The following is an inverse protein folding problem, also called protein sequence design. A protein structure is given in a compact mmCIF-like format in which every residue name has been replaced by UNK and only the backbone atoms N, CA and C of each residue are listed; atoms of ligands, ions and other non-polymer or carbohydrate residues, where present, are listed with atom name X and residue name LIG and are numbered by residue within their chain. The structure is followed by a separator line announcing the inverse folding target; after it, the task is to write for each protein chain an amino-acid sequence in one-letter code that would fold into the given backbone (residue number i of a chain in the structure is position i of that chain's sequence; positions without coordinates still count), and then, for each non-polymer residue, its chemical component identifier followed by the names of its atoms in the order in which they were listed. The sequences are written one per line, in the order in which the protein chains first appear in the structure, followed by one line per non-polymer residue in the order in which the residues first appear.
data_IF_620440305994
#
_entry.id   IF_620440305994
#
_cell.length_a   1.000
_cell.length_b   1.000
_cell.length_c   1.000
_cell.angle_alpha   90.00
_cell.angle_beta   90.00
_cell.angle_gamma   90.00
#
_symmetry.space_group_name_H-M   'P 1'
#
loop_
_entity.id
_entity.type
_entity.pdbx_description
1 polymer ?
#
# COMPACT_ATOMS: atom_id res chain seq x y z
N UNK A 1 -31.91 -35.93 55.39
CA UNK A 1 -31.73 -35.75 53.55
C UNK A 1 -31.69 -34.15 53.30
N UNK A 2 -30.87 -33.63 53.23
CA UNK A 2 -30.08 -32.61 52.24
C UNK A 2 -31.44 -31.78 51.63
N UNK A 3 -30.57 -30.38 51.24
CA UNK A 3 -30.24 -29.11 51.04
C UNK A 3 -29.21 -28.22 51.41
N UNK A 4 -28.16 -27.59 51.25
CA UNK A 4 -27.37 -26.77 51.22
C UNK A 4 -27.44 -25.57 50.61
N UNK A 5 -28.11 -24.42 50.44
CA UNK A 5 -28.06 -23.40 49.91
C UNK A 5 -26.70 -22.53 49.71
N UNK A 6 -25.82 -23.14 48.55
CA UNK A 6 -25.06 -22.22 48.70
C UNK A 6 -24.84 -21.26 47.27
N UNK A 7 -25.30 -19.90 47.75
CA UNK A 7 -25.37 -19.24 46.85
C UNK A 7 -24.05 -18.53 46.59
N UNK A 8 -23.04 -18.72 45.74
CA UNK A 8 -21.93 -18.58 45.35
C UNK A 8 -22.09 -17.24 44.51
N UNK A 9 -21.86 -16.07 45.07
CA UNK A 9 -21.32 -14.76 44.27
C UNK A 9 -20.98 -14.97 43.23
N UNK A 10 -21.27 -14.73 41.92
CA UNK A 10 -21.02 -14.64 40.54
C UNK A 10 -20.53 -13.29 40.28
N UNK A 11 -19.39 -12.85 40.39
CA UNK A 11 -18.72 -11.63 39.99
C UNK A 11 -18.39 -11.31 38.53
N UNK A 12 -19.39 -10.44 37.85
CA UNK A 12 -19.61 -10.63 36.24
C UNK A 12 -18.15 -9.90 36.46
N UNK A 13 -17.06 -9.80 35.68
CA UNK A 13 -16.16 -8.77 35.19
C UNK A 13 -16.73 -8.01 34.27
N UNK A 14 -16.97 -7.38 34.34
CA UNK A 14 -17.42 -6.25 32.78
C UNK A 14 -16.41 -5.54 31.93
N UNK A 15 -15.53 -6.46 31.79
CA UNK A 15 -14.76 -6.02 30.38
C UNK A 15 -15.06 -4.71 29.75
N UNK A 16 -14.64 -3.29 30.38
CA UNK A 16 -15.00 -2.17 29.84
C UNK A 16 -14.04 -2.36 28.16
N UNK A 17 -14.41 -2.86 27.00
CA UNK A 17 -14.15 -3.27 25.35
C UNK A 17 -14.18 -1.31 25.02
N UNK A 18 -13.08 -0.56 26.05
CA UNK A 18 -12.73 1.15 25.18
C UNK A 18 -12.71 0.80 23.95
N UNK A 19 -13.88 1.05 22.81
CA UNK A 19 -13.79 1.31 21.67
C UNK A 19 -13.07 2.74 21.15
N UNK A 20 -11.44 2.61 21.29
CA UNK A 20 -10.93 3.79 20.75
C UNK A 20 -11.60 3.88 19.19
N UNK A 21 -12.34 4.79 18.56
CA UNK A 21 -12.40 4.92 17.10
C UNK A 21 -11.19 5.78 16.94
N UNK A 22 -10.26 4.95 16.24
CA UNK A 22 -8.99 5.15 15.84
C UNK A 22 -9.20 6.43 14.80
N UNK A 23 -8.68 7.34 15.36
CA UNK A 23 -8.90 8.75 13.97
C UNK A 23 -7.47 7.68 13.15
N UNK A 24 -8.28 7.81 11.75
CA UNK A 24 -7.19 7.44 10.49
C UNK A 24 -6.73 8.67 10.40
N UNK A 25 -4.72 8.47 10.50
CA UNK A 25 -3.98 9.24 10.93
C UNK A 25 -3.91 10.50 8.73
N UNK A 26 -3.41 11.43 9.26
CA UNK A 26 -3.21 11.90 7.50
C UNK A 26 -2.97 11.04 6.63
N UNK A 27 -1.81 10.04 7.03
CA UNK A 27 -1.36 9.23 5.89
C UNK A 27 -2.01 7.93 5.69
N UNK A 28 -3.31 8.26 6.46
CA UNK A 28 -4.31 6.81 6.26
C UNK A 28 -4.93 7.42 5.06
N UNK A 29 -4.74 8.32 4.67
CA UNK A 29 -6.06 9.32 3.70
C UNK A 29 -5.63 9.64 2.63
N UNK A 30 -4.15 8.64 1.71
CA UNK A 30 -3.92 9.07 0.39
C UNK A 30 -4.63 8.48 -0.18
N UNK A 31 -5.34 9.23 -1.45
CA UNK A 31 -6.21 8.08 -2.73
C UNK A 31 -5.07 7.77 -3.56
N UNK A 32 -5.46 6.77 -3.90
CA UNK A 32 -4.04 5.61 -5.00
C UNK A 32 -4.36 7.26 -6.79
N UNK A 33 -5.57 7.53 -6.60
CA UNK A 33 -5.88 8.21 -8.33
C UNK A 33 -5.02 9.38 -8.02
N UNK A 34 -4.47 9.85 -6.90
CA UNK A 34 -3.00 10.94 -6.85
C UNK A 34 -2.23 10.62 -7.43
N UNK A 35 -1.78 9.61 -7.96
CA UNK A 35 -0.19 9.12 -8.95
C UNK A 35 -1.30 8.90 -10.19
N UNK A 36 -0.64 9.18 -11.21
CA UNK A 36 -1.17 9.05 -12.98
C UNK A 36 -0.11 7.72 -12.63
N UNK A 37 -1.58 6.94 -13.27
CA UNK A 37 -0.91 5.98 -14.03
C UNK A 37 -0.96 6.08 -15.19
N UNK A 38 0.44 6.04 -16.14
CA UNK A 38 0.98 6.37 -17.30
C UNK A 38 0.04 5.27 -18.41
N UNK A 39 -0.77 5.60 -19.45
CA UNK A 39 -1.39 4.24 -20.26
C UNK A 39 -0.39 3.60 -20.98
N UNK A 40 -0.28 2.69 -21.42
CA UNK A 40 0.42 2.18 -22.45
C UNK A 40 0.07 2.98 -24.09
N UNK A 41 1.45 3.32 -24.73
CA UNK A 41 1.08 4.42 -25.65
C UNK A 41 1.52 3.47 -27.09
N UNK A 42 1.71 2.43 -26.99
CA UNK A 42 2.87 1.41 -28.03
C UNK A 42 3.37 -0.04 -27.95
N UNK A 43 3.92 -0.39 -28.98
CA UNK A 43 5.37 -1.40 -28.75
C UNK A 43 6.14 -0.78 -27.30
N UNK A 44 6.85 -1.59 -26.42
CA UNK A 44 7.87 -1.54 -25.20
C UNK A 44 6.79 -0.65 -24.52
N UNK A 45 6.00 -0.09 -24.13
CA UNK A 45 5.58 0.47 -23.11
C UNK A 45 3.90 -0.54 -22.20
N UNK A 46 4.03 -1.08 -20.97
CA UNK A 46 2.86 -1.33 -20.52
C UNK A 46 2.15 -0.62 -19.59
N UNK A 47 0.75 -0.74 -19.24
CA UNK A 47 0.08 0.12 -18.52
C UNK A 47 0.31 -0.45 -16.85
N UNK A 48 1.08 0.70 -15.98
CA UNK A 48 1.13 0.27 -14.37
C UNK A 48 -0.40 0.02 -14.11
N UNK A 49 -0.38 -1.33 -13.02
CA UNK A 49 -1.45 -1.84 -12.65
C UNK A 49 -1.21 -1.38 -10.31
N UNK A 50 -2.27 -1.15 -9.96
CA UNK A 50 -2.18 -0.55 -8.45
C UNK A 50 -3.06 -1.68 -7.73
N UNK A 51 -1.85 -2.20 -6.41
CA UNK A 51 -2.49 -3.44 -5.61
C UNK A 51 -2.44 -2.04 -3.89
N UNK A 52 -3.79 -1.91 -3.53
CA UNK A 52 -3.73 -1.79 -2.12
C UNK A 52 -3.14 -2.69 -1.23
N UNK A 53 -2.24 -2.66 -0.46
CA UNK A 53 -1.69 -3.46 0.78
C UNK A 53 -2.53 -3.33 2.05
N UNK A 54 -1.97 -3.80 3.33
CA UNK A 54 -2.79 -3.40 4.17
C UNK A 54 -2.10 -2.12 4.89
N UNK A 55 -2.38 -1.74 5.53
CA UNK A 55 -1.48 -0.10 6.10
C UNK A 55 -0.40 -0.75 7.37
N UNK A 56 0.62 0.40 7.48
CA UNK A 56 1.09 0.16 8.40
C UNK A 56 0.62 -0.35 10.04
N UNK A 57 1.43 -0.46 10.82
CA UNK A 57 1.07 -0.15 12.19
C UNK A 57 0.81 1.00 12.53
N UNK A 58 0.98 1.98 12.16
CA UNK A 58 1.29 3.56 12.43
C UNK A 58 -0.18 3.95 11.44
N UNK A 59 -1.13 3.29 11.20
CA UNK A 59 -2.38 3.27 10.28
C UNK A 59 -2.25 3.86 8.43
N UNK A 60 -0.79 4.05 8.30
CA UNK A 60 -0.62 4.52 7.23
C UNK A 60 -0.68 3.96 6.02
N UNK A 61 -1.40 4.54 5.11
CA UNK A 61 -1.51 3.60 3.80
C UNK A 61 -0.45 2.94 2.83
N UNK A 62 0.00 2.41 2.12
CA UNK A 62 0.68 1.08 1.57
C UNK A 62 0.15 0.89 0.20
N UNK A 63 0.80 0.82 -0.92
CA UNK A 63 0.20 -0.03 -2.61
C UNK A 63 1.48 -0.35 -3.41
N UNK A 64 1.16 -1.39 -4.15
CA UNK A 64 2.23 -1.40 -5.28
C UNK A 64 1.07 -0.92 -6.26
N UNK A 65 2.19 -0.43 -6.70
CA UNK A 65 2.34 -0.27 -8.17
C UNK A 65 3.12 -1.35 -9.17
N UNK A 66 2.79 -1.83 -10.08
CA UNK A 66 3.46 -3.27 -10.09
C UNK A 66 2.92 -3.21 -12.18
N UNK A 67 4.08 -2.94 -12.70
CA UNK A 67 4.46 -2.81 -13.95
C UNK A 67 4.59 -4.67 -14.63
N UNK A 68 4.02 -5.46 -15.20
CA UNK A 68 4.06 -6.50 -15.67
C UNK A 68 4.39 -6.65 -16.74
N UNK A 69 5.59 -7.03 -17.82
CA UNK A 69 6.06 -7.05 -19.17
C UNK A 69 5.29 -8.33 -19.77
N UNK A 70 5.44 -8.39 -21.05
CA UNK A 70 4.60 -9.34 -21.71
C UNK A 70 5.44 -10.63 -21.53
N UNK A 71 5.02 -11.51 -21.68
CA UNK A 71 6.06 -13.22 -22.02
C UNK A 71 7.28 -12.58 -23.21
N UNK A 72 7.07 -11.99 -24.14
CA UNK A 72 7.97 -11.82 -25.19
C UNK A 72 8.82 -10.81 -24.62
N UNK A 73 8.44 -9.86 -24.05
CA UNK A 73 9.71 -8.94 -23.56
C UNK A 73 10.88 -9.79 -22.30
N UNK A 74 12.08 -9.08 -22.57
CA UNK A 74 13.38 -9.49 -22.17
C UNK A 74 13.26 -9.30 -20.96
N UNK A 75 12.92 -7.96 -20.14
CA UNK A 75 13.30 -7.54 -19.28
C UNK A 75 12.05 -5.99 -18.97
N UNK A 76 11.26 -5.30 -17.91
CA UNK A 76 10.51 -4.15 -17.70
C UNK A 76 11.84 -3.12 -16.60
N UNK A 77 11.19 -2.02 -16.55
CA UNK A 77 11.45 -1.31 -16.00
C UNK A 77 10.42 -0.14 -15.79
N UNK A 78 10.53 0.79 -14.67
CA UNK A 78 9.86 1.16 -14.43
C UNK A 78 10.24 2.92 -13.76
N UNK A 79 9.15 3.92 -14.55
CA UNK A 79 9.89 5.28 -14.75
C UNK A 79 8.87 6.09 -13.28
N UNK A 80 9.39 7.00 -12.55
CA UNK A 80 8.74 8.07 -11.46
C UNK A 80 9.09 9.30 -12.23
N UNK A 81 7.85 10.14 -12.51
CA UNK A 81 7.76 11.33 -12.57
C UNK A 81 8.19 11.86 -14.07
N UNK A 82 8.38 10.43 -14.82
CA UNK A 82 9.25 10.66 -16.36
C UNK A 82 10.42 10.45 -16.15
N UNK A 83 11.33 9.78 -15.20
CA UNK A 83 12.41 9.50 -14.79
C UNK A 83 12.57 8.21 -14.46
N UNK A 84 13.62 7.47 -14.77
CA UNK A 84 14.36 5.94 -13.85
C UNK A 84 14.55 6.66 -13.04
N UNK A 85 13.20 5.45 -11.66
CA UNK A 85 13.44 5.77 -10.43
C UNK A 85 13.01 4.24 -9.73
N UNK A 86 12.31 3.73 -10.31
CA UNK A 86 11.83 2.70 -10.17
C UNK A 86 12.42 1.43 -9.06
N UNK A 87 12.06 0.21 -8.36
CA UNK A 87 12.94 -0.63 -8.08
C UNK A 87 13.70 -1.44 -9.10
N UNK A 88 14.33 -2.71 -9.30
CA UNK A 88 15.82 -2.95 -10.11
C UNK A 88 14.37 -3.61 -10.98
N UNK A 89 15.30 -3.96 -12.05
CA UNK A 89 14.36 -4.19 -13.58
C UNK A 89 14.09 -6.11 -13.78
N UNK A 90 12.76 -5.98 -13.99
CA UNK A 90 12.67 -7.51 -13.73
C UNK A 90 11.12 -7.64 -14.97
N UNK A 91 10.99 -8.83 -15.16
CA UNK A 91 9.75 -9.18 -16.10
C UNK A 91 8.73 -8.20 -14.98
N UNK A 92 8.44 -8.37 -14.27
CA UNK A 92 8.05 -7.91 -13.30
C UNK A 92 7.99 -7.17 -11.69
N UNK A 93 8.03 -5.89 -11.98
CA UNK A 93 8.30 -4.87 -11.08
C UNK A 93 7.38 -4.91 -9.86
N UNK A 94 7.17 -4.42 -9.13
CA UNK A 94 6.41 -3.68 -7.60
C UNK A 94 7.03 -2.68 -6.90
N UNK A 95 6.92 -1.56 -7.11
CA UNK A 95 6.95 -0.58 -6.11
C UNK A 95 5.75 -0.40 -4.88
N UNK A 96 6.33 -0.30 -3.73
CA UNK A 96 5.92 -0.39 -2.70
C UNK A 96 6.03 1.06 -2.32
N UNK A 97 4.98 1.86 -2.27
CA UNK A 97 4.77 3.20 -2.00
C UNK A 97 4.02 3.60 -0.95
N UNK A 98 4.39 4.08 0.17
CA UNK A 98 3.82 4.78 1.31
C UNK A 98 3.43 6.07 1.44
N UNK A 99 2.02 6.36 1.73
CA UNK A 99 1.70 7.42 2.01
C UNK A 99 2.09 8.24 3.04
N UNK A 100 2.59 9.10 3.20
CA UNK A 100 3.28 10.10 4.03
C UNK A 100 1.90 11.07 4.92
N UNK A 101 2.84 12.05 5.70
CA UNK A 101 2.11 12.81 6.51
C UNK A 101 1.81 14.13 5.86
N UNK A 102 2.39 14.43 4.74
CA UNK A 102 1.96 15.65 3.84
C UNK A 102 0.60 15.01 2.74
N UNK A 103 0.05 13.83 3.33
CA UNK A 103 -0.73 13.04 1.85
C UNK A 103 -0.34 12.69 0.73
N UNK A 104 1.24 12.39 0.77
CA UNK A 104 2.01 12.23 -0.90
C UNK A 104 2.59 10.49 -0.95
N UNK A 105 2.46 10.32 -1.99
CA UNK A 105 2.92 8.65 -2.27
C UNK A 105 4.71 9.00 -2.14
N UNK A 106 5.00 8.10 -1.76
CA UNK A 106 6.86 8.20 -0.97
C UNK A 106 7.04 6.46 -1.46
N UNK A 107 7.83 6.79 -2.56
CA UNK A 107 9.13 4.99 -2.84
C UNK A 107 10.16 5.99 -2.23
N UNK A 108 11.07 4.90 -1.63
CA UNK A 108 12.38 4.99 -0.78
C UNK A 108 12.99 3.86 -1.42
N UNK A 109 14.30 4.29 -2.38
CA UNK A 109 15.32 3.69 -2.63
C UNK A 109 16.69 4.11 -2.63
N UNK A 110 17.49 3.86 -1.61
CA UNK A 110 18.12 4.88 -1.11
C UNK A 110 18.21 6.28 -0.67
N UNK A 111 17.52 6.91 -2.04
CA UNK A 111 16.72 8.28 -1.46
C UNK A 111 15.63 8.03 -1.73
N UNK A 112 14.48 9.37 -0.86
CA UNK A 112 13.29 8.99 -1.26
C UNK A 112 12.77 10.06 -2.37
N UNK A 113 11.88 9.22 -3.11
CA UNK A 113 10.95 10.01 -4.01
C UNK A 113 9.54 10.30 -3.83
N UNK A 114 9.06 11.72 -4.14
CA UNK A 114 7.77 11.68 -4.36
C UNK A 114 7.26 11.55 -5.51
N UNK A 115 5.57 10.51 -5.68
CA UNK A 115 5.40 9.74 -6.94
C UNK A 115 4.28 10.46 -7.46
N UNK A 116 4.14 11.43 -8.56
CA UNK A 116 3.17 12.04 -9.36
C UNK A 116 2.76 10.91 -10.24
N UNK A 117 3.62 10.83 -10.83
CA UNK A 117 3.31 9.43 -12.12
C UNK A 117 4.02 8.32 -12.21
N UNK A 118 3.46 7.13 -12.72
CA UNK A 118 4.35 6.05 -12.95
C UNK A 118 4.14 5.44 -14.66
N UNK A 119 5.10 5.68 -15.20
CA UNK A 119 5.23 4.29 -16.36
C UNK A 119 6.31 3.58 -16.13
N UNK A 120 5.55 2.41 -17.27
CA UNK A 120 6.14 0.88 -17.51
C UNK A 120 6.68 1.07 -19.16
N UNK A 121 7.75 0.68 -19.03
CA UNK A 121 8.48 0.34 -20.17
C UNK A 121 9.31 -1.75 -20.48
N UNK A 122 9.22 -1.78 -21.25
CA UNK A 122 9.95 -3.10 -21.54
C UNK A 122 10.54 -3.03 -22.66
N UNK A 123 11.55 -4.04 -23.19
CA UNK A 123 12.42 -4.58 -23.96
C UNK A 123 11.84 -5.72 -24.17
#
# INVERSE_FOLDING_TARGET
MTRILRSALVFALVAIITVHSATVPICGKCLPRTVTLVPASGAGTVTPTVKMLANTAAGCRRMNVICTAPASATTGSMEFNGAFGGPYEAKTIAATLTCDASQRWRFTKGTVLIIKSVSCMYV
#
